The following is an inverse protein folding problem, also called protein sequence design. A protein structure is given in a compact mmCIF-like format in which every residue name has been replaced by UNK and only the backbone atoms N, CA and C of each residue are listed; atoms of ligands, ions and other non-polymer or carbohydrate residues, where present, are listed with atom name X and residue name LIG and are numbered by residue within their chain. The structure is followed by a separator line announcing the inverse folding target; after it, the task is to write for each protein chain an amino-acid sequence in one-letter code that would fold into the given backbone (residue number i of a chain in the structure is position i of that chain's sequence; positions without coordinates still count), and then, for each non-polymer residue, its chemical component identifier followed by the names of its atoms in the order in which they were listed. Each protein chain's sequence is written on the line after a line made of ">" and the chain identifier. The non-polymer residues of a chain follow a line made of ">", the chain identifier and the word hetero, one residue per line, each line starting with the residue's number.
data_IF_880128792277
#
_entry.id   IF_880128792277
#
_cell.length_a   1.000
_cell.length_b   1.000
_cell.length_c   1.000
_cell.angle_alpha   90.00
_cell.angle_beta   90.00
_cell.angle_gamma   90.00
#
_symmetry.space_group_name_H-M   'P 1'
#
loop_
_entity.id
_entity.type
_entity.pdbx_description
1 polymer ?
#
# COMPACT_ATOMS: atom_id res chain seq x y z
N UNK A 1 1.67 -6.52 17.58
CA UNK A 1 2.57 -6.58 16.67
C UNK A 1 2.51 -5.59 15.25
N UNK A 2 3.17 -4.34 14.97
CA UNK A 2 2.91 -4.12 13.37
C UNK A 2 3.06 -5.26 12.17
N UNK A 3 1.82 -5.02 11.19
CA UNK A 3 2.14 -5.87 9.95
C UNK A 3 2.89 -4.47 8.98
N UNK A 4 3.78 -4.89 8.25
CA UNK A 4 4.46 -4.33 6.61
C UNK A 4 3.52 -4.24 6.25
N UNK A 5 2.93 -3.15 5.21
CA UNK A 5 2.41 -2.92 3.72
C UNK A 5 3.70 -2.25 3.36
N UNK A 6 3.99 -3.41 2.03
CA UNK A 6 4.96 -3.29 1.19
C UNK A 6 4.45 -3.18 -0.21
N UNK A 7 5.59 -2.18 -1.57
CA UNK A 7 4.65 -2.19 -2.58
C UNK A 7 4.76 -3.73 -3.31
N UNK A 8 3.96 -3.70 -3.69
CA UNK A 8 3.54 -5.30 -4.27
C UNK A 8 4.28 -5.59 -5.95
N UNK A 9 4.90 -6.95 -5.42
CA UNK A 9 4.89 -6.70 -7.67
C UNK A 9 4.17 -7.65 -8.54
N UNK A 10 3.14 -7.01 -8.80
CA UNK A 10 2.17 -7.75 -9.81
C UNK A 10 2.48 -8.18 -11.36
N UNK A 11 3.83 -8.56 -11.67
CA UNK A 11 4.54 -8.89 -12.41
C UNK A 11 5.67 -9.40 -12.47
N UNK A 12 6.40 -10.14 -13.16
CA UNK A 12 7.44 -10.47 -13.38
C UNK A 12 8.53 -9.06 -13.82
N UNK A 13 7.84 -8.49 -15.00
CA UNK A 13 8.62 -7.25 -15.32
C UNK A 13 8.30 -5.87 -14.36
N UNK A 14 7.56 -5.82 -13.22
CA UNK A 14 7.40 -4.52 -12.22
C UNK A 14 8.68 -4.60 -11.62
N UNK A 15 9.27 -3.60 -11.60
CA UNK A 15 10.32 -3.07 -10.98
C UNK A 15 9.82 -1.81 -9.98
N UNK A 16 8.89 -0.82 -10.12
CA UNK A 16 8.35 -0.24 -8.95
C UNK A 16 6.81 0.06 -9.11
N UNK A 17 6.23 0.37 -8.30
CA UNK A 17 5.03 0.87 -8.54
C UNK A 17 4.85 2.93 -8.46
N UNK A 18 3.59 3.31 -9.03
CA UNK A 18 3.07 4.54 -8.12
C UNK A 18 2.21 4.76 -6.89
N UNK A 19 2.55 5.56 -6.35
CA UNK A 19 0.98 5.43 -4.92
C UNK A 19 0.16 6.46 -6.20
N UNK A 20 -1.00 6.01 -6.31
CA UNK A 20 -2.21 6.89 -6.95
C UNK A 20 -2.56 7.90 -5.44
N UNK A 21 -2.74 7.19 -4.50
CA UNK A 21 -3.18 7.85 -3.45
C UNK A 21 -3.75 6.82 -2.29
N UNK A 22 -3.58 6.88 -1.17
CA UNK A 22 -3.92 6.26 0.79
C UNK A 22 -5.22 6.59 0.70
N UNK A 23 -6.24 5.60 0.86
CA UNK A 23 -7.76 5.68 1.06
C UNK A 23 -8.43 5.97 2.69
N UNK A 24 -6.94 5.42 3.41
CA UNK A 24 -7.00 5.71 5.20
C UNK A 24 -5.97 6.41 5.47
N UNK A 25 -6.52 6.79 6.27
CA UNK A 25 -5.37 7.94 7.20
C UNK A 25 -4.69 7.31 8.67
N UNK A 26 -3.34 7.53 8.71
CA UNK A 26 -3.09 7.46 9.81
C UNK A 26 -3.82 7.31 11.30
N UNK A 27 -4.22 6.19 11.95
CA UNK A 27 -4.94 6.22 13.07
C UNK A 27 -6.27 5.55 12.62
N UNK A 28 -6.43 5.20 11.38
CA UNK A 28 -7.87 5.15 11.06
C UNK A 28 -7.91 3.40 11.41
N UNK A 29 -8.75 2.94 11.56
CA UNK A 29 -9.31 1.51 12.02
C UNK A 29 -9.49 0.63 10.54
N UNK A 30 -8.81 -0.54 10.14
CA UNK A 30 -8.83 -0.61 8.87
C UNK A 30 -9.31 -2.27 8.98
N UNK A 31 -10.71 -2.72 7.84
CA UNK A 31 -11.18 -4.58 8.22
C UNK A 31 -10.40 -4.91 6.96
N UNK A 32 -10.08 -6.28 7.04
CA UNK A 32 -9.57 -7.21 5.98
C UNK A 32 -10.17 -6.99 4.87
N UNK A 33 -9.65 -6.95 4.09
CA UNK A 33 -10.42 -6.76 2.36
C UNK A 33 -10.59 -5.33 1.86
N UNK A 34 -10.32 -4.47 3.16
CA UNK A 34 -10.86 -2.95 2.98
C UNK A 34 -9.64 -2.32 2.25
N UNK A 35 -9.99 -1.59 1.20
CA UNK A 35 -8.79 -1.24 0.09
C UNK A 35 -7.42 -0.23 0.95
N UNK A 36 -6.53 -0.47 1.11
CA UNK A 36 -5.55 0.67 1.94
C UNK A 36 -5.72 2.24 1.11
N UNK A 37 -4.90 1.39 -0.20
CA UNK A 37 -4.43 2.86 -1.32
C UNK A 37 -4.16 1.86 -2.47
N UNK A 38 -4.32 3.23 -3.39
CA UNK A 38 -4.11 2.87 -4.91
C UNK A 38 -3.06 2.78 -5.61
N UNK A 39 -2.38 1.45 -6.27
CA UNK A 39 -0.81 2.06 -6.98
C UNK A 39 -1.15 1.60 -8.66
N UNK A 40 -0.20 2.70 -9.29
CA UNK A 40 -0.45 2.31 -10.46
C UNK A 40 1.03 2.06 -11.04
N UNK A 41 1.13 1.28 -12.31
CA UNK A 41 1.94 1.16 -12.75
C UNK A 41 2.04 1.62 -14.47
N UNK A 42 2.61 1.25 -15.21
CA UNK A 42 2.52 1.70 -17.04
C UNK A 42 1.36 1.14 -17.46
N UNK A 43 1.43 0.07 -17.02
CA UNK A 43 0.37 -1.31 -17.82
C UNK A 43 -1.32 -0.91 -17.12
N UNK A 44 -0.63 -0.83 -15.58
CA UNK A 44 -2.25 -1.49 -14.86
C UNK A 44 -2.05 -0.28 -13.81
N UNK A 45 -3.60 -0.34 -13.40
CA UNK A 45 -3.44 0.20 -11.85
C UNK A 45 -4.33 -0.87 -11.06
N UNK A 46 -3.96 -0.85 -9.89
CA UNK A 46 -4.49 -2.09 -8.61
C UNK A 46 -4.95 -1.33 -7.34
N UNK A 47 -5.71 -2.09 -6.70
CA UNK A 47 -5.86 -1.43 -4.98
C UNK A 47 -5.11 -3.04 -4.40
N UNK A 48 -4.68 -2.29 -3.59
CA UNK A 48 -4.23 -2.98 -1.77
C UNK A 48 -5.43 -2.90 -1.02
N UNK A 49 -5.33 -4.42 -0.75
CA UNK A 49 -6.07 -4.33 0.38
C UNK A 49 -5.21 -4.74 1.88
N UNK A 50 -6.22 -4.72 3.10
CA UNK A 50 -5.83 -4.78 4.68
C UNK A 50 -5.70 -6.49 4.55
N UNK A 51 -4.78 -6.59 5.04
CA UNK A 51 -4.64 -8.30 4.77
C UNK A 51 -4.91 -8.86 6.45
N UNK A 52 -5.21 -8.10 7.31
CA UNK A 52 -6.07 -8.18 8.57
C UNK A 52 -6.55 -6.94 9.03
N UNK A 53 -7.07 -6.57 10.32
CA UNK A 53 -8.02 -6.09 10.62
C UNK A 53 -6.93 -5.11 11.78
N UNK A 54 -7.07 -3.76 11.17
CA UNK A 54 -5.99 -2.79 12.58
C UNK A 54 -6.40 -1.65 12.40
N UNK A 55 -5.36 -0.72 12.68
CA UNK A 55 -5.67 0.55 12.76
C UNK A 55 -4.52 0.72 11.71
N UNK A 56 -4.28 1.67 10.99
CA UNK A 56 -3.04 2.34 9.92
C UNK A 56 -2.42 2.90 11.03
N UNK A 57 -1.10 2.53 11.08
CA UNK A 57 0.02 2.94 11.97
C UNK A 57 0.85 4.60 12.12
N UNK A 58 0.95 3.96 10.30
CA UNK A 58 1.97 5.05 9.92
C UNK A 58 2.21 5.04 7.91
N UNK A 59 2.23 5.92 7.75
CA UNK A 59 2.38 5.97 6.20
C UNK A 59 3.84 6.59 6.00
N UNK A 60 4.41 5.69 5.04
CA UNK A 60 6.46 5.89 5.14
C UNK A 60 6.71 6.20 3.80
N UNK A 61 5.24 6.35 2.32
CA UNK A 61 5.46 6.88 1.11
C UNK A 61 4.24 7.18 0.69
N UNK A 62 3.90 8.17 0.04
CA UNK A 62 2.61 9.34 0.24
C UNK A 62 2.25 9.01 -1.35
N UNK A 63 1.03 9.77 -1.51
CA UNK A 63 0.44 9.98 -2.59
C UNK A 63 1.80 10.65 -3.74
N UNK A 64 1.50 9.77 -4.95
CA UNK A 64 2.85 10.53 -6.19
C UNK A 64 3.79 9.84 -6.05
N UNK A 65 4.17 9.25 -4.50
CA UNK A 65 5.72 8.60 -5.19
C UNK A 65 5.70 7.19 -6.15
N UNK A 66 6.94 7.18 -6.38
CA UNK A 66 7.47 5.85 -6.88
C UNK A 66 8.42 5.24 -5.87
N UNK A 67 7.81 3.76 -5.77
CA UNK A 67 8.31 2.99 -5.00
C UNK A 67 9.12 1.90 -5.51
N UNK A 68 10.09 1.11 -5.01
CA UNK A 68 10.44 -0.18 -5.35
C UNK A 68 9.62 -1.21 -4.99
N UNK A 69 9.22 -2.32 -5.72
CA UNK A 69 8.88 -3.42 -5.48
C UNK A 69 9.32 -3.71 -4.03
N UNK A 70 8.58 -4.75 -3.17
CA UNK A 70 8.78 -4.83 -2.20
C UNK A 70 9.68 -4.05 -0.71
N UNK A 71 9.53 -2.62 -0.98
CA UNK A 71 9.53 -2.12 -0.26
C UNK A 71 8.31 -1.55 0.76
N UNK A 72 8.96 -0.71 1.99
CA UNK A 72 7.69 -1.05 3.21
C UNK A 72 7.02 0.57 2.70
N UNK A 73 6.12 0.69 2.57
CA UNK A 73 5.47 1.77 2.64
C UNK A 73 4.26 2.40 3.45
N UNK A 74 3.99 1.60 4.82
CA UNK A 74 3.33 1.51 5.84
C UNK A 74 3.33 0.42 6.72
N UNK A 75 2.48 0.46 7.59
CA UNK A 75 2.43 0.05 8.73
C UNK A 75 0.94 0.06 9.47
N UNK A 76 0.94 -1.48 9.55
CA UNK A 76 -0.67 -2.12 10.06
C UNK A 76 -0.55 -2.52 11.52
N UNK A 77 -1.46 -2.25 12.36
CA UNK A 77 -1.39 -2.80 14.02
C UNK A 77 -2.32 -2.59 15.01
#
# INVERSE_FOLDING_TARGET
>A
MALEVIMPKAGVDMTEGQIVQWNKKVGEFVKEGEVLLEIMTDKVSMELEAEEDGYLIAILKGDGENVPVTEVIGYLG
#
